data_IF_225584307612
#
_entry.id   IF_225584307612
#
_cell.length_a   1.000
_cell.length_b   1.000
_cell.length_c   1.000
_cell.angle_alpha   90.00
_cell.angle_beta   90.00
_cell.angle_gamma   90.00
#
_symmetry.space_group_name_H-M   'P 1'
#
loop_
_entity.id
_entity.type
_entity.pdbx_description
1 polymer ?
#
# COMPACT_ATOMS: atom_id res chain seq x y z
N UNK A 1 -2.49 -13.58 8.88
CA UNK A 1 -2.80 -11.88 8.42
C UNK A 1 -1.78 -11.18 8.88
N UNK A 2 -1.77 -10.42 7.74
CA UNK A 2 -0.47 -9.31 7.84
C UNK A 2 -1.72 -7.70 8.30
N UNK A 3 -0.57 -6.94 8.28
CA UNK A 3 -0.77 -5.52 8.88
C UNK A 3 0.25 -4.54 7.90
N UNK A 4 -0.50 -3.66 7.40
CA UNK A 4 -0.14 -2.81 6.90
C UNK A 4 0.17 -1.30 6.74
N UNK A 5 1.16 -0.77 7.12
CA UNK A 5 1.44 0.58 7.38
C UNK A 5 2.03 1.43 5.93
N UNK A 6 1.35 2.54 6.24
CA UNK A 6 1.25 3.52 4.93
C UNK A 6 1.60 4.71 5.31
N UNK A 7 2.69 5.04 4.64
CA UNK A 7 3.45 6.56 4.93
C UNK A 7 3.30 7.14 3.30
N UNK A 8 2.54 8.28 3.66
CA UNK A 8 3.18 9.63 2.17
C UNK A 8 3.31 10.85 2.81
N UNK A 9 4.12 11.77 2.01
CA UNK A 9 4.65 12.67 2.27
C UNK A 9 4.24 13.54 0.91
N UNK A 10 4.77 14.56 1.66
CA UNK A 10 4.08 16.34 0.61
C UNK A 10 4.22 17.11 1.45
N UNK A 11 3.61 18.39 0.88
CA UNK A 11 3.67 19.72 1.36
C UNK A 11 2.42 20.19 1.72
N UNK A 12 1.95 20.28 3.20
CA UNK A 12 1.01 20.45 4.09
C UNK A 12 0.04 21.78 3.07
N UNK A 13 -1.29 21.28 2.61
CA UNK A 13 -2.06 22.60 1.95
C UNK A 13 -2.49 23.72 2.99
N UNK A 14 -2.30 25.15 2.26
CA UNK A 14 -2.55 26.16 3.36
C UNK A 14 -3.81 25.76 4.36
N UNK A 15 -4.94 25.70 3.88
CA UNK A 15 -6.29 25.80 3.82
C UNK A 15 -6.53 24.33 4.99
N UNK A 16 -6.08 23.47 4.67
CA UNK A 16 -6.12 22.10 5.61
C UNK A 16 -5.58 21.73 6.47
N UNK A 17 -4.11 22.18 6.00
CA UNK A 17 -2.97 22.10 7.19
C UNK A 17 -2.64 20.36 6.61
N UNK A 18 -2.59 19.92 5.40
CA UNK A 18 -2.05 18.31 5.61
C UNK A 18 -2.06 18.17 4.04
N UNK A 19 -1.07 17.05 3.75
CA UNK A 19 -1.31 17.03 2.16
C UNK A 19 -2.22 16.12 1.71
N UNK A 20 -2.78 15.64 2.46
CA UNK A 20 -3.67 14.39 2.35
C UNK A 20 -4.89 13.83 3.10
N UNK A 21 -5.99 13.80 2.93
CA UNK A 21 -6.93 13.33 4.27
C UNK A 21 -6.33 11.88 4.33
N UNK A 22 -6.76 11.96 6.04
CA UNK A 22 -6.68 10.24 6.53
C UNK A 22 -7.63 9.49 5.54
N UNK A 23 -8.46 9.81 6.24
CA UNK A 23 -9.84 9.38 5.40
C UNK A 23 -10.11 8.66 4.26
N UNK A 24 -9.43 9.80 2.93
CA UNK A 24 -8.78 9.59 2.12
C UNK A 24 -7.72 8.58 1.42
N UNK A 25 -6.79 8.06 2.36
CA UNK A 25 -5.92 7.50 2.24
C UNK A 25 -6.57 5.81 2.85
N UNK A 26 -7.37 6.21 3.83
CA UNK A 26 -7.63 4.48 4.17
C UNK A 26 -8.69 4.13 3.43
N UNK A 27 -9.34 5.06 3.34
CA UNK A 27 -10.58 4.43 1.44
C UNK A 27 -9.49 3.92 0.62
N UNK A 28 -8.14 4.35 -0.06
CA UNK A 28 -7.73 4.22 -1.01
C UNK A 28 -6.79 2.24 -0.85
N UNK A 29 -6.69 2.56 0.84
CA UNK A 29 -6.43 1.74 1.10
C UNK A 29 -7.15 -0.15 1.41
N UNK A 30 -8.34 0.73 1.46
CA UNK A 30 -8.87 -0.50 1.51
C UNK A 30 -9.42 -0.91 0.27
N UNK A 31 -9.97 0.26 -0.58
CA UNK A 31 -10.52 -0.30 -2.08
C UNK A 31 -9.51 -1.41 -3.04
N UNK A 32 -7.93 -0.87 -2.64
CA UNK A 32 -6.97 -1.18 -3.28
C UNK A 32 -6.37 -2.26 -3.28
N UNK A 33 -6.22 -2.25 -1.73
CA UNK A 33 -5.32 -3.47 -1.17
C UNK A 33 -6.34 -4.81 -0.16
N UNK A 34 -7.21 -3.98 0.65
CA UNK A 34 -7.46 -4.96 1.79
C UNK A 34 -8.93 -5.36 0.98
N UNK A 35 -9.66 -4.94 0.09
CA UNK A 35 -10.81 -5.72 -0.29
C UNK A 35 -10.01 -6.72 -1.52
N UNK A 36 -9.19 -6.45 -2.55
CA UNK A 36 -8.82 -7.00 -3.69
C UNK A 36 -7.99 -8.45 -3.01
N UNK A 37 -7.15 -8.35 -1.36
CA UNK A 37 -6.72 -9.18 -0.80
C UNK A 37 -7.46 -10.40 0.23
N UNK A 38 -8.63 -9.56 0.91
CA UNK A 38 -9.49 -10.75 1.87
C UNK A 38 -10.17 -11.68 1.27
N UNK A 39 -9.50 -12.80 1.94
CA UNK A 39 -10.04 -14.11 1.82
C UNK A 39 -9.69 -14.69 0.50
N UNK A 40 -8.74 -14.00 -0.11
CA UNK A 40 -7.87 -14.41 -1.69
C UNK A 40 -6.79 -15.47 -1.72
N UNK A 41 -6.83 -16.38 -2.31
CA UNK A 41 -5.35 -17.21 -3.58
C UNK A 41 -4.58 -16.04 -3.78
N UNK A 42 -3.19 -15.24 -3.39
CA UNK A 42 -2.79 -14.68 -3.78
C UNK A 42 -2.47 -14.84 -5.13
N UNK A 43 -2.11 -15.98 -5.79
CA UNK A 43 -1.67 -16.81 -7.08
C UNK A 43 -3.02 -16.81 -8.01
N UNK A 44 -4.20 -17.42 -7.70
CA UNK A 44 -5.20 -17.92 -8.06
C UNK A 44 -6.76 -16.30 -8.32
N UNK A 45 -6.17 -15.61 -7.44
CA UNK A 45 -7.73 -14.49 -7.36
C UNK A 45 -7.01 -13.46 -7.33
N UNK A 46 -5.54 -12.85 -7.31
CA UNK A 46 -5.47 -11.42 -6.87
C UNK A 46 -4.39 -11.38 -8.76
N UNK A 47 -4.82 -10.48 -9.52
CA UNK A 47 -4.14 -10.50 -11.09
C UNK A 47 -2.89 -9.80 -10.96
N UNK A 48 -2.95 -8.87 -9.82
CA UNK A 48 -1.67 -8.43 -10.10
C UNK A 48 -0.66 -9.37 -8.94
N UNK A 49 -0.73 -10.11 -8.56
CA UNK A 49 0.26 -11.25 -7.89
C UNK A 49 0.20 -12.61 -9.24
N UNK A 50 -0.46 -12.53 -10.17
CA UNK A 50 -0.42 -13.80 -11.07
C UNK A 50 1.01 -14.14 -11.39
N UNK A 51 1.69 -15.18 -11.70
CA UNK A 51 2.99 -15.55 -11.91
C UNK A 51 4.31 -14.93 -10.75
N UNK A 52 4.32 -14.93 -9.64
CA UNK A 52 4.85 -13.89 -9.22
C UNK A 52 4.49 -15.07 -7.42
N UNK A 53 5.48 -14.94 -7.13
CA UNK A 53 6.26 -15.82 -6.17
C UNK A 53 5.35 -14.93 -4.46
N UNK A 54 4.58 -15.57 -3.97
CA UNK A 54 3.41 -14.94 -2.94
C UNK A 54 4.29 -14.74 -1.54
N UNK A 55 5.83 -14.71 -1.90
CA UNK A 55 6.84 -14.15 -0.34
C UNK A 55 6.19 -12.58 -0.08
N UNK A 56 6.40 -12.08 1.54
CA UNK A 56 5.92 -11.03 1.65
C UNK A 56 7.08 -10.03 1.01
N UNK A 57 8.13 -10.50 0.44
CA UNK A 57 8.96 -9.30 -0.34
C UNK A 57 8.51 -9.41 -1.55
N UNK A 58 7.56 -10.22 -2.25
CA UNK A 58 7.01 -9.77 -3.27
C UNK A 58 5.58 -8.97 -3.35
N UNK A 59 5.02 -9.20 -2.28
CA UNK A 59 3.65 -8.59 -1.94
C UNK A 59 3.94 -7.41 -2.02
N UNK A 60 5.08 -6.92 -0.43
CA UNK A 60 4.94 -5.48 -0.61
C UNK A 60 5.13 -4.65 -2.10
N UNK A 61 6.20 -5.25 -2.51
CA UNK A 61 6.99 -4.22 -3.74
C UNK A 61 4.92 -4.24 -4.55
N UNK A 62 4.06 -5.22 -4.88
CA UNK A 62 2.95 -5.17 -5.67
C UNK A 62 1.97 -3.98 -4.96
N UNK A 63 2.09 -4.24 -3.64
CA UNK A 63 1.18 -3.05 -2.68
C UNK A 63 1.49 -2.04 -3.23
N UNK A 64 2.68 -1.68 -3.28
CA UNK A 64 3.42 -0.03 -3.30
C UNK A 64 2.83 0.46 -4.76
N UNK A 65 3.13 -1.19 -5.95
CA UNK A 65 2.43 -0.89 -6.82
C UNK A 65 0.80 -0.41 -7.50
N UNK A 66 0.16 -0.98 -6.20
CA UNK A 66 -1.10 -0.72 -6.48
C UNK A 66 -1.33 0.79 -5.90
N UNK A 67 -0.80 1.09 -4.92
CA UNK A 67 -1.12 2.22 -3.79
C UNK A 67 -0.69 3.20 -4.83
N UNK A 68 0.23 3.20 -5.84
CA UNK A 68 0.95 4.61 -6.45
C UNK A 68 -0.50 5.05 -7.67
N UNK A 69 -0.85 4.48 -7.94
CA UNK A 69 -1.91 4.16 -8.81
C UNK A 69 -3.40 5.65 -8.68
N UNK A 70 -3.76 5.13 -7.52
CA UNK A 70 -4.22 6.12 -6.78
C UNK A 70 -3.88 7.68 -6.49
N UNK A 71 -2.43 7.35 -5.75
CA UNK A 71 -2.27 8.64 -5.02
C UNK A 71 -1.38 9.31 -5.98
N UNK A 72 -1.24 8.66 -7.24
CA UNK A 72 -1.06 9.63 -8.48
C UNK A 72 -1.93 11.14 -8.35
N UNK A 73 -2.94 11.08 -7.98
CA UNK A 73 -4.25 12.01 -8.18
C UNK A 73 -4.58 13.07 -7.05
N UNK A 74 -3.24 12.47 -6.31
CA UNK A 74 -3.13 13.73 -4.97
C UNK A 74 -2.05 14.32 -4.97
N UNK A 75 -1.91 15.80 -4.25
CA UNK A 75 -0.31 16.26 -3.89
C UNK A 75 0.24 15.66 -3.28
N UNK A 76 0.47 14.49 -2.86
CA UNK A 76 1.49 13.54 -2.19
C UNK A 76 2.06 12.30 -2.86
N UNK A 77 2.94 11.88 -2.37
CA UNK A 77 3.46 10.68 -2.61
C UNK A 77 3.57 9.77 -2.06
N UNK A 78 3.82 8.36 -2.10
CA UNK A 78 4.51 7.37 -1.10
C UNK A 78 5.61 6.94 -1.18
N UNK A 79 5.82 7.33 0.65
CA UNK A 79 7.07 7.40 0.70
C UNK A 79 7.63 6.26 1.63
N UNK A 80 6.80 5.40 2.06
CA UNK A 80 7.23 3.93 2.86
C UNK A 80 6.16 3.22 3.25
N UNK A 81 5.92 2.04 3.02
CA UNK A 81 5.45 1.17 3.01
C UNK A 81 6.01 0.15 4.45
N UNK A 82 5.48 -0.72 4.97
CA UNK A 82 6.01 -1.56 6.03
C UNK A 82 4.74 -2.90 5.96
N UNK A 83 4.92 -3.83 6.12
CA UNK A 83 4.30 -4.98 5.89
C UNK A 83 4.48 -6.21 6.96
N UNK A 84 3.64 -6.18 7.81
CA UNK A 84 4.09 -7.42 9.20
C UNK A 84 3.05 -8.76 8.54
N UNK A 85 4.31 -9.48 8.64
CA UNK A 85 3.71 -10.44 8.15
C UNK A 85 3.44 -11.65 9.72
N UNK A 86 4.22 -11.18 10.50
CA UNK A 86 3.66 -11.61 12.20
C UNK A 86 3.85 -10.39 13.02
N UNK A 87 3.73 -10.56 14.30
CA UNK A 87 3.72 -9.04 14.77
C UNK A 87 5.47 -8.90 14.92
N UNK A 88 6.38 -9.94 14.42
CA UNK A 88 7.74 -9.84 14.80
C UNK A 88 8.60 -10.14 13.49
N UNK A 89 8.21 -10.01 12.81
CA UNK A 89 8.25 -10.29 11.43
C UNK A 89 8.27 -9.51 10.45
N UNK A 90 8.55 -8.40 10.00
CA UNK A 90 7.86 -7.73 8.47
C UNK A 90 8.81 -6.89 7.76
N UNK A 91 8.63 -6.78 6.73
CA UNK A 91 9.44 -6.16 5.45
C UNK A 91 9.28 -4.69 5.18
N UNK A 92 9.94 -3.57 5.11
CA UNK A 92 10.23 -2.23 4.77
C UNK A 92 10.21 -2.08 3.22
N UNK A 93 9.55 -1.03 2.51
CA UNK A 93 10.05 -0.92 0.77
C UNK A 93 9.75 0.92 1.04
N UNK A 94 10.39 1.13 -0.10
CA UNK A 94 10.62 2.63 0.05
C UNK A 94 10.20 3.03 -1.54
N UNK A 95 10.11 2.40 -2.55
CA UNK A 95 9.56 2.51 -4.01
C UNK A 95 10.95 1.74 -4.67
N UNK A 96 10.91 1.67 -5.51
CA UNK A 96 11.66 1.24 -6.72
C UNK A 96 13.33 2.15 -6.69
N UNK A 97 14.40 1.46 -6.82
CA UNK A 97 15.53 1.85 -7.51
C UNK A 97 15.35 2.71 -9.04
#
# INVERSE_FOLDING_TARGET
NYELHVTVKGYPNEDTGYCLDMKILSDIIKEYIEEPLDHKNLNLDVPWMFGKRTSTENLIIEIWNQLEKPLANYDCTLHAIRLYETENNYVDYYGGE
#
